data_IF_538028628371
#
_entry.id   IF_538028628371
#
_cell.length_a   1.000
_cell.length_b   1.000
_cell.length_c   1.000
_cell.angle_alpha   90.00
_cell.angle_beta   90.00
_cell.angle_gamma   90.00
#
_symmetry.space_group_name_H-M   'P 1'
#
loop_
_entity.id
_entity.type
_entity.pdbx_description
1 polymer ?
#
# COMPACT_ATOMS: atom_id res chain seq x y z
N UNK A 1 12.17 -26.03 -15.97
CA UNK A 1 13.09 -25.30 -14.68
C UNK A 1 12.26 -24.02 -14.62
N UNK A 2 11.38 -24.09 -13.93
CA UNK A 2 10.35 -22.55 -13.68
C UNK A 2 10.16 -23.25 -12.32
N UNK A 3 10.87 -22.62 -11.08
CA UNK A 3 9.98 -22.72 -9.72
C UNK A 3 10.75 -21.52 -9.00
N UNK A 4 12.02 -20.97 -9.26
CA UNK A 4 12.47 -20.35 -8.30
C UNK A 4 12.26 -18.88 -8.36
N UNK A 5 11.33 -18.48 -9.51
CA UNK A 5 11.05 -17.00 -9.17
C UNK A 5 9.32 -16.86 -7.98
N UNK A 6 8.69 -18.06 -8.58
CA UNK A 6 7.46 -17.72 -7.40
C UNK A 6 7.55 -17.60 -5.98
N UNK A 7 9.05 -18.68 -5.71
CA UNK A 7 9.70 -18.99 -3.82
C UNK A 7 9.83 -17.67 -3.39
N UNK A 8 10.83 -16.22 -4.14
CA UNK A 8 11.44 -15.53 -3.37
C UNK A 8 10.50 -14.72 -3.66
N UNK A 9 9.40 -14.30 -4.60
CA UNK A 9 8.09 -13.47 -4.21
C UNK A 9 7.68 -13.42 -2.54
N UNK A 10 7.27 -15.06 -2.65
CA UNK A 10 6.75 -15.60 -1.52
C UNK A 10 7.63 -15.31 0.36
N UNK A 11 9.20 -15.75 -0.19
CA UNK A 11 10.04 -15.32 0.74
C UNK A 11 10.09 -14.19 1.00
N UNK A 12 9.95 -12.66 0.31
CA UNK A 12 10.52 -11.03 0.54
C UNK A 12 8.83 -11.15 0.95
N UNK A 13 7.86 -11.52 0.32
CA UNK A 13 6.50 -11.32 0.86
C UNK A 13 6.45 -11.57 3.12
N UNK A 14 6.92 -12.63 3.09
CA UNK A 14 7.10 -13.03 4.60
C UNK A 14 7.84 -12.44 5.36
N UNK A 15 9.06 -11.27 4.92
CA UNK A 15 9.99 -10.48 5.37
C UNK A 15 9.06 -9.27 5.78
N UNK A 16 7.60 -9.23 4.94
CA UNK A 16 7.45 -7.62 5.00
C UNK A 16 6.40 -7.51 5.96
N UNK A 17 6.14 -6.48 7.36
CA UNK A 17 4.97 -6.57 8.00
C UNK A 17 4.34 -4.89 7.81
N UNK A 18 3.16 -5.11 7.55
CA UNK A 18 2.25 -3.85 7.07
C UNK A 18 1.70 -3.63 8.68
N UNK A 19 1.73 -2.32 9.72
CA UNK A 19 0.99 -1.99 10.23
C UNK A 19 0.35 -0.88 9.65
N UNK A 20 -1.17 -0.18 10.39
CA UNK A 20 -1.94 0.82 10.02
C UNK A 20 -1.82 2.06 12.07
N UNK A 21 -0.71 2.94 11.79
CA UNK A 21 -0.54 3.38 12.51
C UNK A 21 -1.64 4.91 13.33
N UNK A 22 -2.73 5.09 13.69
CA UNK A 22 -3.56 6.57 13.33
C UNK A 22 -2.20 7.40 14.06
N UNK A 23 -2.34 8.46 13.04
CA UNK A 23 -1.51 9.79 13.06
C UNK A 23 -2.31 11.02 13.74
N UNK A 24 -1.64 11.33 15.20
CA UNK A 24 -2.60 12.54 15.31
C UNK A 24 -1.64 13.56 16.30
N UNK A 25 -1.49 14.59 15.79
CA UNK A 25 -0.71 15.90 15.65
C UNK A 25 -1.21 16.86 16.87
N UNK A 26 -2.90 16.70 17.66
CA UNK A 26 -3.30 17.46 18.59
C UNK A 26 -3.43 16.55 19.55
N UNK A 27 -2.58 17.25 20.86
CA UNK A 27 -3.21 16.33 22.19
C UNK A 27 -4.84 16.30 22.70
N UNK A 28 -5.25 17.30 21.71
CA UNK A 28 -7.08 17.25 21.67
C UNK A 28 -7.77 16.21 20.81
N UNK A 29 -7.43 15.36 20.06
CA UNK A 29 -7.50 14.73 18.63
C UNK A 29 -7.22 13.28 19.80
N UNK A 30 -6.23 13.31 20.46
CA UNK A 30 -6.19 11.30 21.10
C UNK A 30 -7.06 10.88 21.26
N UNK A 31 -7.72 11.26 21.81
CA UNK A 31 -9.23 10.71 22.51
C UNK A 31 -10.03 10.07 20.80
N UNK A 32 -9.71 10.43 20.03
CA UNK A 32 -10.81 10.30 18.61
C UNK A 32 -9.80 9.05 18.16
N UNK A 33 -8.98 8.62 18.34
CA UNK A 33 -8.87 7.52 17.61
C UNK A 33 -7.71 6.54 18.33
N UNK A 34 -8.60 6.28 19.05
CA UNK A 34 -7.93 5.12 20.42
C UNK A 34 -9.13 4.18 20.01
N UNK A 35 -9.09 2.89 19.57
CA UNK A 35 -9.76 1.33 19.41
C UNK A 35 -10.54 1.30 20.50
N UNK A 36 -12.17 2.52 20.64
CA UNK A 36 -12.59 1.90 21.60
C UNK A 36 -14.04 1.28 21.39
N UNK A 37 -15.39 1.28 21.83
CA UNK A 37 -15.89 0.06 22.39
C UNK A 37 -17.47 0.71 21.62
N UNK A 38 -17.28 2.15 21.38
CA UNK A 38 -18.97 2.75 20.69
C UNK A 38 -18.12 3.43 19.36
N UNK A 39 -18.96 3.05 18.52
CA UNK A 39 -18.77 4.03 17.47
C UNK A 39 -18.41 5.43 17.34
N UNK A 40 -17.32 5.41 16.42
CA UNK A 40 -17.23 7.14 15.93
C UNK A 40 -17.12 7.44 14.75
N UNK A 41 -17.65 8.55 13.82
CA UNK A 41 -17.50 8.62 12.36
C UNK A 41 -16.48 9.80 12.12
N UNK A 42 -15.14 9.45 12.46
CA UNK A 42 -14.01 10.16 12.56
C UNK A 42 -13.12 9.43 11.51
N UNK A 43 -12.71 9.88 10.31
CA UNK A 43 -11.44 9.93 9.33
C UNK A 43 -10.26 10.58 9.92
N UNK A 44 -9.45 9.40 10.76
CA UNK A 44 -8.33 9.32 11.21
C UNK A 44 -7.12 9.41 10.29
N UNK A 45 -6.72 10.38 10.29
CA UNK A 45 -5.07 10.32 9.61
C UNK A 45 -4.28 9.03 9.90
N UNK A 46 -3.55 8.23 8.69
CA UNK A 46 -3.08 6.97 8.85
C UNK A 46 -1.89 7.18 8.68
N UNK A 47 -0.73 6.84 8.86
CA UNK A 47 0.44 6.12 8.21
C UNK A 47 0.12 4.94 8.58
N UNK A 48 0.73 4.51 7.22
CA UNK A 48 1.37 2.91 6.91
C UNK A 48 2.70 2.70 7.19
N UNK A 49 2.79 1.82 8.67
CA UNK A 49 3.86 1.44 8.82
C UNK A 49 4.73 0.18 7.94
N UNK A 50 5.30 -0.11 6.90
CA UNK A 50 6.23 -0.85 6.17
C UNK A 50 7.30 -1.59 6.93
N UNK A 51 7.24 -2.50 7.79
CA UNK A 51 8.67 -2.52 7.98
C UNK A 51 9.43 -3.85 7.78
N UNK A 52 10.50 -4.29 7.52
CA UNK A 52 11.31 -5.33 7.54
C UNK A 52 11.63 -6.24 8.51
N UNK A 53 10.66 -7.60 8.38
CA UNK A 53 11.50 -8.65 10.19
C UNK A 53 12.09 -9.57 9.32
N UNK A 54 12.73 -9.34 7.98
CA UNK A 54 13.45 -9.69 7.54
C UNK A 54 15.26 -9.94 7.85
N UNK A 55 16.38 -10.75 7.47
CA UNK A 55 17.76 -10.28 7.40
C UNK A 55 17.91 -9.57 6.33
N UNK A 56 18.15 -9.62 5.15
CA UNK A 56 18.68 -8.86 3.97
C UNK A 56 17.55 -7.24 3.81
N UNK A 57 18.61 -6.70 2.69
CA UNK A 57 17.81 -5.24 3.02
C UNK A 57 16.84 -5.46 1.59
N UNK A 58 15.52 -4.94 1.78
CA UNK A 58 14.67 -4.79 0.75
C UNK A 58 14.48 -3.65 0.43
N UNK A 59 14.08 -3.42 -0.91
CA UNK A 59 13.67 -2.22 -2.32
C UNK A 59 11.81 -2.23 -1.91
N UNK A 60 11.51 -1.38 -2.11
CA UNK A 60 10.11 -1.05 -1.90
C UNK A 60 9.82 0.26 -2.86
N UNK A 61 8.46 -0.16 -3.73
CA UNK A 61 8.03 0.76 -4.01
C UNK A 61 6.45 0.89 -3.97
N UNK A 62 5.85 1.82 -3.60
CA UNK A 62 4.48 2.22 -2.89
C UNK A 62 3.39 3.28 -4.16
N UNK A 63 2.61 3.14 -4.98
CA UNK A 63 2.12 3.76 -5.47
C UNK A 63 0.26 3.82 -4.64
N UNK A 64 0.11 5.22 -4.23
CA UNK A 64 -1.14 5.46 -3.76
C UNK A 64 -2.21 6.10 -4.98
N UNK A 65 -3.69 5.62 -5.04
CA UNK A 65 -4.23 5.77 -5.75
C UNK A 65 -5.87 5.63 -5.27
N UNK A 66 -6.56 6.60 -6.21
CA UNK A 66 -8.18 6.15 -5.58
C UNK A 66 -9.23 5.30 -6.78
N UNK A 67 -9.50 4.42 -5.56
CA UNK A 67 -10.25 3.53 -6.55
C UNK A 67 -11.80 3.71 -7.02
N UNK A 68 -11.96 4.77 -7.77
CA UNK A 68 -12.42 5.45 -8.34
C UNK A 68 -12.17 6.05 -9.71
N UNK A 69 -11.25 5.87 -9.85
CA UNK A 69 -9.83 5.91 -11.07
C UNK A 69 -10.23 4.44 -11.85
N UNK A 70 -10.88 3.45 -11.19
CA UNK A 70 -10.76 2.02 -11.96
C UNK A 70 -12.09 1.38 -12.30
N UNK A 71 -13.50 2.52 -11.56
CA UNK A 71 -14.50 1.92 -12.48
C UNK A 71 -15.00 2.55 -13.67
N UNK A 72 -15.43 1.72 -14.79
CA UNK A 72 -15.45 2.24 -16.31
C UNK A 72 -16.94 2.98 -15.87
N UNK A 73 -16.39 4.33 -16.68
CA UNK A 73 -16.93 5.05 -17.98
C UNK A 73 -16.32 6.27 -18.17
N UNK A 74 -15.64 6.81 -18.54
CA UNK A 74 -15.33 8.12 -18.92
C UNK A 74 -14.19 8.62 -18.66
N UNK A 75 -13.01 9.16 -19.02
CA UNK A 75 -12.32 9.86 -18.96
C UNK A 75 -12.37 11.22 -18.09
N UNK A 76 -13.20 10.42 -17.10
CA UNK A 76 -12.50 11.79 -15.91
C UNK A 76 -10.93 12.01 -15.71
N UNK A 77 -10.76 13.30 -16.62
CA UNK A 77 -9.66 13.72 -15.97
C UNK A 77 -9.57 14.50 -14.67
N UNK A 78 -9.47 13.19 -13.73
CA UNK A 78 -9.39 13.79 -12.17
C UNK A 78 -7.64 13.86 -12.28
N UNK A 79 -7.44 15.57 -12.34
CA UNK A 79 -5.99 15.36 -12.45
C UNK A 79 -5.38 15.05 -10.89
N UNK A 80 -6.34 13.64 -10.07
CA UNK A 80 -5.27 13.14 -8.63
C UNK A 80 -4.49 12.67 -9.42
N UNK A 81 -3.46 13.40 -9.08
CA UNK A 81 -1.64 12.84 -8.89
C UNK A 81 -1.60 11.53 -7.88
N UNK A 82 -1.32 10.53 -8.84
CA UNK A 82 -0.57 9.36 -8.18
C UNK A 82 0.78 9.53 -7.39
N UNK A 83 0.68 8.91 -6.61
CA UNK A 83 1.93 9.18 -5.47
C UNK A 83 2.46 8.37 -5.38
N UNK A 84 3.98 8.10 -6.46
CA UNK A 84 4.78 6.96 -5.82
C UNK A 84 5.65 7.23 -5.16
N UNK A 85 5.72 6.33 -3.99
CA UNK A 85 7.00 6.56 -2.85
C UNK A 85 8.11 5.45 -3.55
N UNK A 86 9.24 5.58 -3.36
CA UNK A 86 10.03 4.08 -3.17
C UNK A 86 11.18 4.47 -2.12
N UNK A 87 11.76 3.50 -1.38
CA UNK A 87 12.88 3.41 -0.67
C UNK A 87 13.61 2.28 -0.38
N UNK A 88 14.32 2.14 0.74
CA UNK A 88 14.80 0.74 0.87
C UNK A 88 14.97 0.73 2.36
N UNK A 89 14.68 -0.14 2.75
CA UNK A 89 14.22 -1.07 4.20
C UNK A 89 15.17 -2.00 4.64
N UNK A 90 16.04 -1.41 5.46
CA UNK A 90 16.96 -2.54 5.96
C UNK A 90 16.33 -3.39 7.49
N UNK A 91 17.06 -4.43 7.51
CA UNK A 91 16.34 -5.14 8.61
C UNK A 91 16.20 -4.47 9.85
N UNK A 92 14.88 -5.10 10.23
CA UNK A 92 14.43 -4.50 11.61
C UNK A 92 14.01 -2.63 10.90
N UNK A 93 13.83 -2.20 10.13
CA UNK A 93 13.77 -0.65 10.04
C UNK A 93 12.44 -0.93 9.05
N UNK A 94 11.35 0.08 9.70
CA UNK A 94 10.34 0.67 9.10
C UNK A 94 9.98 1.88 8.39
N UNK A 95 9.26 1.80 6.90
CA UNK A 95 8.80 2.88 6.11
C UNK A 95 7.65 3.23 6.34
N UNK A 96 7.61 4.54 6.56
CA UNK A 96 6.06 5.27 6.88
C UNK A 96 5.62 5.70 5.65
N UNK A 97 4.21 5.30 5.57
CA UNK A 97 3.89 6.10 4.12
C UNK A 97 2.82 6.60 4.46
N UNK A 98 2.54 7.94 4.54
CA UNK A 98 1.81 9.16 5.01
C UNK A 98 0.15 8.93 4.26
N UNK A 99 -0.60 8.30 4.66
CA UNK A 99 -2.11 7.63 3.98
C UNK A 99 -3.10 9.13 4.71
N UNK A 100 -2.79 10.71 4.10
CA UNK A 100 -3.64 11.80 4.33
C UNK A 100 -4.76 11.13 3.79
N UNK A 101 -5.86 11.75 5.05
CA UNK A 101 -7.44 12.19 4.65
C UNK A 101 -8.14 12.12 3.29
N UNK A 102 -8.42 10.86 2.67
CA UNK A 102 -9.11 10.22 2.17
C UNK A 102 -10.64 9.77 2.88
N UNK A 103 -11.32 11.44 2.01
CA UNK A 103 -12.78 10.94 2.12
C UNK A 103 -12.99 9.92 1.00
N UNK A 104 -12.05 9.38 0.31
CA UNK A 104 -12.72 8.35 -0.94
C UNK A 104 -11.85 7.46 -0.52
N UNK A 105 -12.25 5.98 -1.36
CA UNK A 105 -11.62 4.60 -0.98
C UNK A 105 -9.90 4.54 -1.56
N UNK A 106 -8.82 4.42 -0.77
CA UNK A 106 -7.57 4.52 -1.46
C UNK A 106 -6.88 3.30 -1.55
N UNK A 107 -6.64 2.66 -2.76
CA UNK A 107 -5.56 1.61 -3.15
C UNK A 107 -4.37 1.66 -2.68
N UNK A 108 -3.09 1.02 -2.10
CA UNK A 108 -1.94 0.99 -2.04
C UNK A 108 -1.61 -0.36 -3.12
N UNK A 109 -0.86 0.06 -3.69
CA UNK A 109 0.13 -1.03 -4.20
C UNK A 109 1.30 -1.41 -3.92
N UNK A 110 1.75 -1.91 -3.00
CA UNK A 110 3.23 -1.95 -2.61
C UNK A 110 4.07 -3.39 -3.25
N UNK A 111 4.99 -2.60 -3.61
CA UNK A 111 6.12 -3.81 -4.70
C UNK A 111 7.63 -3.76 -3.97
N UNK A 112 7.80 -5.23 -3.60
CA UNK A 112 8.99 -5.37 -3.09
C UNK A 112 10.21 -6.35 -4.02
N UNK A 113 11.27 -6.08 -3.48
CA UNK A 113 12.43 -6.64 -4.31
C UNK A 113 13.86 -6.22 -3.27
N UNK A 114 14.58 -7.39 -3.83
CA UNK A 114 16.09 -7.71 -3.14
C UNK A 114 16.82 -6.56 -3.47
N UNK A 115 16.57 -6.55 -5.17
CA UNK A 115 17.45 -5.78 -5.66
C UNK A 115 16.52 -4.10 -6.38
N UNK A 116 16.67 -3.15 -6.70
CA UNK A 116 16.49 -2.31 -7.38
C UNK A 116 16.20 -2.16 -8.36
N UNK A 117 15.07 -1.99 -8.75
CA UNK A 117 13.87 -1.88 -10.52
C UNK A 117 13.71 -0.82 -10.49
N UNK A 118 14.30 -0.19 -11.52
CA UNK A 118 13.72 1.55 -11.84
C UNK A 118 12.38 1.29 -12.69
N UNK A 119 11.94 -0.11 -13.66
CA UNK A 119 10.92 -0.10 -14.37
C UNK A 119 9.65 -0.33 -13.75
N UNK A 120 9.88 -0.77 -12.08
CA UNK A 120 8.84 -0.71 -11.69
C UNK A 120 8.20 0.86 -11.55
N UNK A 121 8.97 1.87 -11.49
CA UNK A 121 8.07 2.97 -11.51
C UNK A 121 7.93 3.13 -12.80
N UNK A 122 7.76 2.74 -13.88
CA UNK A 122 7.27 3.32 -15.18
C UNK A 122 6.27 2.19 -15.12
N UNK A 123 5.85 1.11 -14.66
CA UNK A 123 4.59 0.20 -14.52
C UNK A 123 3.65 0.78 -13.86
N UNK A 124 4.16 1.57 -12.09
CA UNK A 124 2.95 2.21 -11.72
C UNK A 124 2.84 3.30 -11.97
N UNK A 125 3.37 4.28 -12.71
CA UNK A 125 2.50 5.65 -13.43
C UNK A 125 1.55 5.22 -14.35
N UNK A 126 1.17 4.02 -14.99
CA UNK A 126 0.12 3.69 -15.97
C UNK A 126 -0.87 2.69 -14.79
N UNK A 127 -0.83 2.20 -13.43
CA UNK A 127 -1.71 1.17 -12.96
C UNK A 127 -2.94 2.18 -12.45
N UNK A 128 -3.30 3.06 -12.30
CA UNK A 128 -4.19 3.82 -12.06
C UNK A 128 -4.97 4.24 -12.96
N UNK A 129 -5.09 4.11 -14.38
CA UNK A 129 -5.64 4.37 -15.16
C UNK A 129 -6.80 3.89 -15.82
N UNK A 130 -7.08 2.10 -15.69
CA UNK A 130 -7.41 1.46 -16.09
C UNK A 130 -6.92 -0.13 -15.20
N UNK A 131 -8.50 -0.89 -14.92
CA UNK A 131 -8.30 -2.35 -14.08
C UNK A 131 -7.15 -3.32 -15.28
N UNK A 132 -7.09 -2.78 -16.41
CA UNK A 132 -6.67 -4.03 -17.23
C UNK A 132 -5.40 -3.42 -16.86
N UNK A 133 -4.66 -2.42 -17.02
CA UNK A 133 -3.68 -2.10 -16.70
C UNK A 133 -3.06 -2.56 -15.28
N UNK A 134 -3.57 -2.27 -14.28
CA UNK A 134 -3.50 -2.99 -12.87
C UNK A 134 -3.00 -4.46 -12.94
N UNK A 135 -4.06 -5.19 -13.14
CA UNK A 135 -4.40 -6.67 -13.24
C UNK A 135 -2.77 -7.33 -14.64
N UNK A 136 -3.05 -6.46 -15.67
CA UNK A 136 -1.56 -6.58 -16.22
C UNK A 136 -0.48 -6.67 -15.68
N UNK A 137 -0.05 -5.35 -14.90
CA UNK A 137 0.88 -5.29 -14.23
C UNK A 137 1.64 -6.16 -13.09
N UNK A 138 -0.01 -6.79 -11.94
CA UNK A 138 -0.25 -7.83 -11.23
C UNK A 138 0.57 -8.60 -11.86
N UNK A 139 0.58 -9.44 -12.79
CA UNK A 139 0.76 -10.50 -13.87
C UNK A 139 2.44 -10.53 -13.73
N UNK A 140 2.91 -9.40 -14.29
CA UNK A 140 4.13 -8.67 -14.42
C UNK A 140 5.28 -9.13 -13.22
N UNK A 141 4.48 -8.52 -12.27
CA UNK A 141 5.23 -8.28 -11.02
C UNK A 141 5.27 -10.21 -10.38
N UNK A 142 4.42 -10.79 -10.63
CA UNK A 142 4.33 -12.39 -10.32
C UNK A 142 5.49 -12.76 -11.46
N UNK A 143 5.38 -12.85 -12.29
CA UNK A 143 5.72 -13.59 -13.50
C UNK A 143 7.43 -13.16 -13.38
N UNK A 144 8.15 -12.19 -13.07
CA UNK A 144 9.24 -11.53 -12.95
C UNK A 144 9.69 -12.28 -10.97
N UNK A 145 9.16 -12.51 -10.26
CA UNK A 145 9.12 -12.88 -8.81
C UNK A 145 9.64 -11.77 -7.92
N UNK A 146 8.61 -10.84 -7.87
CA UNK A 146 8.64 -9.70 -7.04
C UNK A 146 7.57 -10.02 -5.75
N UNK A 147 7.50 -9.53 -4.54
CA UNK A 147 6.65 -9.52 -3.68
C UNK A 147 6.29 -7.93 -3.90
N UNK A 148 4.76 -8.48 -3.47
CA UNK A 148 3.93 -7.58 -3.83
C UNK A 148 2.94 -7.28 -2.73
N UNK A 149 2.44 -6.52 -2.11
CA UNK A 149 0.81 -6.39 -1.78
C UNK A 149 -0.43 -4.73 -1.95
N UNK A 150 -1.41 -5.57 -2.26
CA UNK A 150 -2.72 -4.58 -2.85
C UNK A 150 -3.42 -4.01 -1.80
N UNK A 151 -3.45 -3.50 -1.11
CA UNK A 151 -4.36 -2.84 0.01
C UNK A 151 -5.49 -1.84 -0.34
N UNK A 152 -6.75 -2.30 -0.09
CA UNK A 152 -7.96 -0.97 -0.20
C UNK A 152 -8.27 -0.81 1.18
N UNK A 153 -8.28 0.34 1.06
CA UNK A 153 -8.51 1.43 2.03
C UNK A 153 -9.71 1.65 2.00
N UNK A 154 -10.90 1.15 2.31
CA UNK A 154 -12.02 2.48 2.17
C UNK A 154 -12.65 2.81 3.52
N UNK A 155 -13.28 4.48 3.26
CA UNK A 155 -13.76 4.67 4.83
C UNK A 155 -13.20 4.51 6.28
N UNK A 156 -12.36 4.86 6.64
CA UNK A 156 -11.02 4.55 8.15
C UNK A 156 -12.21 4.03 8.87
N UNK A 157 -12.93 3.24 9.29
CA UNK A 157 -13.89 2.70 10.17
C UNK A 157 -13.32 1.31 10.38
N UNK A 158 -13.27 1.75 12.13
CA UNK A 158 -12.86 1.00 13.19
C UNK A 158 -14.49 0.13 12.91
N UNK A 159 -13.91 -1.14 12.80
CA UNK A 159 -15.05 -2.72 12.82
C UNK A 159 -14.72 -2.94 13.81
N UNK A 160 -15.82 -3.66 14.57
CA UNK A 160 -15.86 -4.71 15.80
C UNK A 160 -15.44 -5.61 16.15
N UNK A 161 -14.62 -6.31 17.08
CA UNK A 161 -14.76 -7.67 16.92
C UNK A 161 -15.82 -8.51 17.66
N UNK A 162 -16.93 -9.42 17.55
CA UNK A 162 -17.39 -10.25 18.17
C UNK A 162 -17.12 -10.95 19.09
N UNK A 163 -17.22 -11.11 20.28
CA UNK A 163 -16.63 -12.06 21.49
C UNK A 163 -17.71 -12.71 21.39
#
# INVERSE_FOLDING_TARGET
MITYRPLQANEINKQMRINFIPYNDLESNKLKCIPGSQSIDHVCNLNLEVSNIGVDTVFLWALKFSNLNLEDKGIQNTNKKSDIVNGMIKSNEAFLIDIKNSHEPITLFIIYSKEFDIKIIDWLKRVDREKSLLETTIKRIKALGYGYTINSIKNVKLIENKI
#
